data_IF_051739763994
#
_entry.id   IF_051739763994
#
_cell.length_a   1.000
_cell.length_b   1.000
_cell.length_c   1.000
_cell.angle_alpha   90.00
_cell.angle_beta   90.00
_cell.angle_gamma   90.00
#
_symmetry.space_group_name_H-M   'P 1'
#
loop_
_entity.id
_entity.type
_entity.pdbx_description
1 polymer ?
#
# COMPACT_ATOMS: atom_id res chain seq x y z
N UNK A 1 -15.16 34.08 15.73
CA UNK A 1 -14.43 33.83 14.67
C UNK A 1 -13.69 32.31 14.81
N UNK A 2 -13.94 32.04 13.54
CA UNK A 2 -13.52 30.63 13.60
C UNK A 2 -11.80 30.97 13.00
N UNK A 3 -10.65 30.22 14.65
CA UNK A 3 -9.45 29.94 14.20
C UNK A 3 -9.19 28.63 12.88
N UNK A 4 -8.22 29.26 12.23
CA UNK A 4 -7.67 28.19 11.38
C UNK A 4 -7.56 26.85 12.37
N UNK A 5 -7.88 25.78 12.25
CA UNK A 5 -7.67 24.35 12.09
C UNK A 5 -5.70 24.20 11.57
N UNK A 6 -5.06 24.27 12.55
CA UNK A 6 -3.84 23.74 12.11
C UNK A 6 -3.66 22.88 10.34
N UNK A 7 -2.96 23.14 9.29
CA UNK A 7 -3.24 22.34 8.59
C UNK A 7 -1.75 22.18 7.88
N UNK A 8 -1.68 20.84 7.50
CA UNK A 8 -0.38 20.44 6.98
C UNK A 8 -0.31 20.42 5.79
N UNK A 9 0.54 20.93 4.95
CA UNK A 9 1.02 20.67 3.67
C UNK A 9 1.78 20.18 3.11
N UNK A 10 1.36 18.91 2.28
CA UNK A 10 2.70 18.18 1.70
C UNK A 10 3.29 18.69 0.49
N UNK A 11 4.54 18.86 0.12
CA UNK A 11 5.20 19.27 -0.91
C UNK A 11 5.39 17.35 -1.40
N UNK A 12 5.15 17.67 -3.09
CA UNK A 12 5.74 16.77 -3.58
C UNK A 12 4.96 15.49 -3.36
N UNK A 13 3.43 15.58 -3.17
CA UNK A 13 2.86 14.43 -2.80
C UNK A 13 2.37 14.12 -3.83
N UNK A 14 2.38 13.95 -5.07
CA UNK A 14 2.38 12.94 -5.98
C UNK A 14 3.79 12.10 -6.21
N UNK A 15 5.04 12.39 -5.43
CA UNK A 15 6.12 11.50 -5.66
C UNK A 15 5.66 9.80 -4.27
N UNK A 16 6.92 9.45 -4.98
CA UNK A 16 7.02 8.35 -3.63
C UNK A 16 6.64 8.38 -2.59
N UNK A 17 7.91 9.01 -1.46
CA UNK A 17 7.67 9.88 -0.43
C UNK A 17 6.57 10.40 0.25
N UNK A 18 5.72 11.44 -0.83
CA UNK A 18 5.07 12.31 -0.66
C UNK A 18 3.57 11.00 -0.35
N UNK A 19 3.32 10.44 -1.30
CA UNK A 19 1.99 9.50 -0.91
C UNK A 19 2.26 8.62 0.03
N UNK A 20 3.45 7.98 0.80
CA UNK A 20 3.90 7.32 1.66
C UNK A 20 3.55 8.70 3.18
N UNK A 21 3.72 9.86 3.11
CA UNK A 21 3.61 10.53 4.32
C UNK A 21 2.62 10.75 4.07
N UNK A 22 1.57 10.92 2.85
CA UNK A 22 0.08 11.25 3.06
C UNK A 22 -0.89 10.22 3.84
N UNK A 23 -0.16 9.01 3.14
CA UNK A 23 -0.97 7.71 4.16
C UNK A 23 -0.61 7.38 5.23
N UNK A 24 0.71 8.22 6.15
CA UNK A 24 0.99 8.05 7.23
C UNK A 24 0.08 8.75 8.25
N UNK A 25 -0.14 10.40 7.89
CA UNK A 25 -0.93 11.14 8.41
C UNK A 25 -2.01 11.19 8.34
N UNK A 26 -2.98 10.11 7.32
CA UNK A 26 -4.66 9.67 7.42
C UNK A 26 -4.75 8.90 8.49
N UNK A 27 -4.02 8.05 9.26
CA UNK A 27 -3.96 7.42 10.13
C UNK A 27 -3.56 8.09 11.61
N UNK A 28 -3.31 8.86 11.71
CA UNK A 28 -2.99 10.22 12.82
C UNK A 28 -3.92 11.81 12.97
N UNK A 29 -4.77 11.68 12.36
CA UNK A 29 -5.44 13.56 11.90
C UNK A 29 -6.39 13.26 10.96
N UNK A 30 -6.99 13.97 11.03
CA UNK A 30 -8.30 14.07 10.45
C UNK A 30 -7.72 14.23 8.69
N UNK A 31 -8.66 13.88 7.64
CA UNK A 31 -8.33 13.91 6.45
C UNK A 31 -8.14 15.72 5.99
N UNK A 32 -9.15 16.24 6.23
CA UNK A 32 -9.57 18.05 6.65
C UNK A 32 -8.28 18.76 7.11
N UNK A 33 -7.46 18.32 8.02
CA UNK A 33 -5.95 18.94 8.41
C UNK A 33 -5.16 18.61 7.16
N UNK A 34 -5.26 18.00 6.27
CA UNK A 34 -4.49 17.59 5.19
C UNK A 34 -4.75 18.27 3.69
N UNK A 35 -3.71 19.08 3.56
CA UNK A 35 -3.28 19.94 2.39
C UNK A 35 -1.98 18.98 1.24
N UNK A 36 -2.51 18.79 0.11
CA UNK A 36 -1.06 17.95 -0.81
C UNK A 36 -0.99 19.22 -2.24
N UNK A 37 -0.19 19.53 -1.89
CA UNK A 37 0.48 20.23 -3.06
C UNK A 37 1.25 19.55 -4.23
N UNK A 38 0.33 19.68 -5.42
CA UNK A 38 0.55 19.58 -6.77
C UNK A 38 1.35 20.53 -8.08
N UNK A 39 1.99 19.63 -8.78
CA UNK A 39 2.45 20.72 -9.73
C UNK A 39 1.37 21.30 -10.63
N UNK A 40 0.50 19.86 -11.17
CA UNK A 40 -0.34 20.13 -12.00
C UNK A 40 -1.36 19.21 -11.95
N UNK A 41 -2.85 20.13 -11.43
CA UNK A 41 -4.06 19.36 -11.36
C UNK A 41 -4.54 18.06 -11.99
N UNK A 42 -4.45 18.42 -13.50
CA UNK A 42 -4.53 17.55 -14.55
C UNK A 42 -4.03 16.37 -14.72
N UNK A 43 -2.59 16.25 -13.89
CA UNK A 43 -2.00 14.58 -13.60
C UNK A 43 -2.60 13.56 -13.47
N UNK A 44 -2.41 12.47 -13.94
CA UNK A 44 -2.73 11.18 -13.56
C UNK A 44 -2.69 10.89 -12.29
N UNK A 45 -1.76 11.17 -11.55
CA UNK A 45 -0.53 11.13 -10.57
C UNK A 45 -1.68 11.69 -9.14
N UNK A 46 -1.95 13.35 -9.75
CA UNK A 46 -3.05 14.31 -8.74
C UNK A 46 -4.30 13.75 -8.76
N UNK A 47 -4.82 12.84 -9.86
CA UNK A 47 -6.45 12.46 -9.96
C UNK A 47 -6.53 11.28 -9.08
N UNK A 48 -5.29 10.19 -8.98
CA UNK A 48 -4.97 9.33 -8.26
C UNK A 48 -5.23 9.55 -6.42
N UNK A 49 -4.24 11.30 -6.22
CA UNK A 49 -4.39 11.22 -4.58
C UNK A 49 -5.52 12.16 -4.72
N UNK A 50 -6.60 12.23 -5.06
CA UNK A 50 -7.79 12.71 -4.77
C UNK A 50 -8.66 11.66 -4.24
N UNK A 51 -8.43 10.27 -5.31
CA UNK A 51 -8.92 9.17 -5.26
C UNK A 51 -8.61 8.58 -3.20
N UNK A 52 -7.19 9.09 -2.86
CA UNK A 52 -6.77 8.75 -1.66
C UNK A 52 -7.58 8.91 -0.75
N UNK A 53 -8.35 10.38 -0.68
CA UNK A 53 -8.97 11.49 -0.17
C UNK A 53 -10.60 10.42 0.21
N UNK A 54 -11.09 9.76 -0.62
CA UNK A 54 -12.21 9.25 -0.55
C UNK A 54 -12.15 7.90 -0.09
N UNK A 55 -10.99 7.26 -0.34
CA UNK A 55 -10.88 5.51 0.29
C UNK A 55 -9.69 5.38 0.59
N UNK A 56 -9.72 4.25 2.09
CA UNK A 56 -8.79 3.65 2.42
C UNK A 56 -8.56 2.78 3.12
N UNK A 57 -9.44 1.51 2.94
CA UNK A 57 -9.00 0.50 3.34
C UNK A 57 -7.76 -0.18 3.74
N UNK A 58 -6.66 -0.14 4.67
CA UNK A 58 -5.73 -0.95 5.04
C UNK A 58 -5.80 -2.56 5.05
N UNK A 59 -5.33 -3.48 4.32
CA UNK A 59 -5.42 -4.70 4.29
C UNK A 59 -5.35 -5.51 3.27
N UNK A 60 -4.60 -6.56 2.78
CA UNK A 60 -3.82 -7.16 3.75
C UNK A 60 -2.29 -7.85 2.92
N UNK A 61 -1.15 -7.59 2.95
CA UNK A 61 -0.27 -8.43 2.51
C UNK A 61 0.21 -9.04 4.17
N UNK A 62 -0.21 -10.09 3.97
CA UNK A 62 0.87 -11.32 4.64
C UNK A 62 0.77 -12.25 3.36
N UNK A 63 2.45 -11.71 2.77
CA UNK A 63 3.35 -12.92 2.19
C UNK A 63 4.17 -13.44 3.46
N UNK A 64 3.67 -14.51 3.60
CA UNK A 64 5.04 -15.48 4.54
C UNK A 64 4.37 -17.22 4.98
N UNK A 65 4.58 -17.58 4.25
CA UNK A 65 4.66 -18.98 4.34
C UNK A 65 5.36 -19.45 2.92
N UNK A 66 6.29 -19.62 2.53
CA UNK A 66 6.43 -21.05 3.32
C UNK A 66 8.09 -20.50 3.31
N UNK A 67 8.75 -21.18 4.21
CA UNK A 67 10.39 -21.63 4.54
C UNK A 67 10.05 -22.56 5.37
N UNK A 68 9.67 -23.87 4.48
CA UNK A 68 9.70 -25.22 5.29
C UNK A 68 9.90 -26.23 4.28
N UNK A 69 11.03 -27.04 4.16
CA UNK A 69 11.40 -27.76 3.64
C UNK A 69 10.67 -29.24 4.30
N UNK A 70 10.11 -30.28 3.32
CA UNK A 70 10.17 -31.29 3.71
C UNK A 70 10.11 -32.72 3.02
N UNK A 71 11.38 -33.49 2.76
CA UNK A 71 11.69 -34.00 2.32
C UNK A 71 10.69 -35.47 2.64
N UNK A 72 9.71 -35.61 1.41
CA UNK A 72 8.90 -36.66 1.34
C UNK A 72 9.65 -37.72 0.55
N UNK A 73 10.05 -38.80 1.01
CA UNK A 73 10.91 -39.93 0.12
C UNK A 73 9.71 -40.36 -0.33
N UNK A 74 9.44 -40.84 -1.77
CA UNK A 74 8.76 -41.91 -2.33
C UNK A 74 9.61 -42.68 -2.54
N UNK A 75 8.92 -43.60 -2.50
CA UNK A 75 10.12 -45.37 -2.15
C UNK A 75 9.53 -45.75 -4.21
N UNK A 76 10.36 -46.66 -4.45
CA UNK A 76 10.22 -47.26 -6.07
C UNK A 76 9.21 -48.38 -6.02
N UNK A 77 8.16 -48.01 -7.07
CA UNK A 77 7.79 -49.28 -6.94
C UNK A 77 8.60 -50.53 -7.42
N UNK A 78 8.62 -51.92 -7.41
CA UNK A 78 9.09 -53.04 -7.78
C UNK A 78 8.90 -52.89 -9.39
N UNK A 79 9.96 -54.21 -9.87
CA UNK A 79 10.27 -54.73 -10.93
C UNK A 79 8.64 -55.67 -11.69
N UNK A 80 8.81 -55.52 -12.75
CA UNK A 80 7.79 -56.93 -13.46
C UNK A 80 8.36 -56.77 -14.90
N UNK A 81 9.35 -57.88 -15.36
CA UNK A 81 9.99 -58.22 -16.13
C UNK A 81 9.53 -59.68 -16.38
N UNK A 82 8.06 -59.42 -17.25
CA UNK A 82 8.27 -60.71 -17.89
C UNK A 82 6.85 -59.76 -19.25
N UNK A 83 8.03 -60.05 -20.25
CA UNK A 83 7.34 -61.33 -21.29
C UNK A 83 9.03 -60.74 -22.61
#
# INVERSE_FOLDING_TARGET
MSTPEPRLFVTGATGQLGRLVIEALLKRVPADSIMAGVRSLESAAAEDLRGARRHAPRGRLRASRDIGGSLSRHRPPASHLVQ
#
